data_IF_781921058181
#
_entry.id   IF_781921058181
#
_cell.length_a   1.000
_cell.length_b   1.000
_cell.length_c   1.000
_cell.angle_alpha   90.00
_cell.angle_beta   90.00
_cell.angle_gamma   90.00
#
_symmetry.space_group_name_H-M   'P 1'
#
loop_
_entity.id
_entity.type
_entity.pdbx_description
1 polymer ?
#
# COMPACT_ATOMS: atom_id res chain seq x y z
N UNK A 1 0.07 8.73 16.24
CA UNK A 1 -0.38 9.24 15.24
C UNK A 1 -0.03 8.52 13.81
N UNK A 2 0.16 7.37 13.67
CA UNK A 2 0.15 6.48 12.57
C UNK A 2 -1.72 5.84 12.89
N UNK A 3 -2.14 5.38 14.09
CA UNK A 3 -3.30 5.29 14.08
C UNK A 3 -4.43 6.52 13.77
N UNK A 4 -4.07 7.38 13.31
CA UNK A 4 -5.39 8.33 12.83
C UNK A 4 -5.76 7.29 11.24
N UNK A 5 -4.63 6.94 10.99
CA UNK A 5 -4.06 6.75 9.49
C UNK A 5 -5.18 5.73 9.21
N UNK A 6 -4.84 4.70 9.95
CA UNK A 6 -5.27 2.84 10.25
C UNK A 6 -7.08 2.62 10.32
N UNK A 7 -7.14 4.15 10.97
CA UNK A 7 -9.09 4.04 11.16
C UNK A 7 -9.43 4.60 9.45
N UNK A 8 -9.16 5.29 8.99
CA UNK A 8 -9.39 5.98 7.96
C UNK A 8 -9.59 4.46 7.05
N UNK A 9 -8.20 4.42 6.84
CA UNK A 9 -7.74 2.85 5.71
C UNK A 9 -9.04 1.86 6.03
N UNK A 10 -8.78 1.51 7.53
CA UNK A 10 -9.90 0.54 7.70
C UNK A 10 -11.43 0.57 7.44
N UNK A 11 -11.71 1.78 7.05
CA UNK A 11 -13.22 2.07 6.83
C UNK A 11 -13.58 1.96 5.40
N UNK A 12 -12.14 2.58 4.49
CA UNK A 12 -12.26 2.88 3.09
C UNK A 12 -11.92 1.17 2.27
N UNK A 13 -11.39 0.51 2.82
CA UNK A 13 -10.82 -0.71 2.54
C UNK A 13 -11.94 -1.97 2.78
N UNK A 14 -12.72 -1.22 3.78
CA UNK A 14 -14.39 -2.32 4.10
C UNK A 14 -15.39 -1.74 3.19
N UNK A 15 -15.57 -0.19 3.29
CA UNK A 15 -16.18 0.54 2.12
C UNK A 15 -15.89 -0.07 0.49
N UNK A 16 -14.97 -0.35 0.16
CA UNK A 16 -14.65 -0.84 -1.64
C UNK A 16 -15.09 -2.13 -1.88
N UNK A 17 -14.66 -2.96 -0.23
CA UNK A 17 -15.08 -4.35 -0.48
C UNK A 17 -16.78 -4.41 -0.33
N UNK A 18 -17.28 -3.44 0.19
CA UNK A 18 -19.09 -3.80 0.04
C UNK A 18 -19.47 -4.11 1.29
N UNK A 19 -18.58 -4.57 2.36
CA UNK A 19 -18.83 -5.24 3.55
C UNK A 19 -19.46 -3.90 4.95
N UNK A 20 -20.12 -4.43 5.84
CA UNK A 20 -20.66 -4.10 7.12
C UNK A 20 -19.51 -3.89 7.96
N UNK A 21 -19.37 -3.05 8.93
CA UNK A 21 -19.06 -3.41 10.49
C UNK A 21 -19.10 -4.97 10.55
N UNK A 22 -20.12 -4.93 10.72
CA UNK A 22 -20.56 -7.16 11.33
C UNK A 22 -19.83 -8.00 10.34
N UNK A 23 -20.02 -7.50 8.98
CA UNK A 23 -19.36 -8.51 7.91
C UNK A 23 -17.82 -8.69 8.30
N UNK A 24 -17.03 -7.23 8.20
CA UNK A 24 -15.53 -7.35 8.62
C UNK A 24 -15.45 -8.03 10.20
N UNK A 25 -15.91 -7.53 11.09
CA UNK A 25 -16.31 -8.44 12.60
C UNK A 25 -16.29 -9.43 12.22
N UNK A 26 -16.89 -10.31 12.03
CA UNK A 26 -17.36 -11.80 11.59
C UNK A 26 -16.13 -12.36 10.90
N UNK A 27 -15.20 -11.72 9.50
CA UNK A 27 -14.46 -12.23 9.16
C UNK A 27 -12.59 -12.10 9.80
N UNK A 28 -12.71 -11.33 10.96
CA UNK A 28 -11.76 -11.20 11.63
C UNK A 28 -12.15 -11.89 13.00
N UNK A 29 -13.06 -12.24 13.43
CA UNK A 29 -13.63 -13.19 14.55
C UNK A 29 -13.84 -12.01 15.66
N UNK A 30 -13.98 -11.19 15.26
CA UNK A 30 -14.78 -9.81 16.53
C UNK A 30 -15.45 -9.05 16.66
N UNK A 31 -15.93 -8.16 17.37
CA UNK A 31 -17.76 -7.65 17.57
C UNK A 31 -17.82 -6.32 16.74
N UNK A 32 -18.84 -6.36 16.19
CA UNK A 32 -19.04 -5.31 15.42
C UNK A 32 -18.58 -3.97 16.42
N UNK A 33 -18.69 -3.72 17.15
CA UNK A 33 -18.59 -2.61 18.43
C UNK A 33 -17.25 -2.32 18.34
N UNK A 34 -16.47 -3.15 18.09
CA UNK A 34 -15.09 -3.69 18.36
C UNK A 34 -14.11 -2.80 16.92
N UNK A 35 -14.75 -3.32 15.78
CA UNK A 35 -14.37 -2.44 14.03
C UNK A 35 -15.34 -1.00 14.60
N UNK A 36 -16.27 -0.70 14.98
CA UNK A 36 -16.60 0.48 15.04
C UNK A 36 -15.11 1.37 15.75
N UNK A 37 -14.70 0.94 16.84
CA UNK A 37 -14.02 1.27 17.67
C UNK A 37 -12.67 1.89 16.50
N UNK A 38 -12.10 0.84 16.03
CA UNK A 38 -11.02 0.78 15.12
C UNK A 38 -11.29 1.93 14.41
N UNK A 39 -12.60 2.43 13.27
CA UNK A 39 -12.84 2.92 12.36
C UNK A 39 -13.13 4.31 13.37
N UNK A 40 -13.35 4.67 14.54
CA UNK A 40 -13.67 5.56 15.14
C UNK A 40 -11.92 6.55 15.77
N UNK A 41 -11.29 5.72 15.63
CA UNK A 41 -9.66 5.74 16.45
C UNK A 41 -9.91 6.30 18.00
N UNK A 42 -11.14 5.27 18.49
CA UNK A 42 -11.16 4.95 19.58
C UNK A 42 -10.23 3.94 20.20
N UNK A 43 -9.95 2.98 19.52
CA UNK A 43 -9.14 1.88 20.00
C UNK A 43 -8.21 1.36 18.96
N UNK A 44 -6.83 1.22 19.31
CA UNK A 44 -5.81 0.42 18.28
C UNK A 44 -6.10 -0.78 17.86
N UNK A 45 -5.89 -1.22 17.10
CA UNK A 45 -6.24 -2.71 16.53
C UNK A 45 -4.29 -3.18 17.30
N UNK A 46 -4.42 -4.55 17.51
CA UNK A 46 -3.41 -5.23 17.73
C UNK A 46 -2.29 -5.68 16.65
N UNK A 47 -1.48 -5.79 17.10
CA UNK A 47 -0.18 -6.43 15.77
C UNK A 47 -0.56 -7.47 14.84
N UNK A 48 -1.48 -8.62 15.56
CA UNK A 48 -2.02 -10.13 15.15
C UNK A 48 -3.01 -9.38 14.02
N UNK A 49 -4.18 -8.52 14.72
CA UNK A 49 -5.46 -8.21 14.20
C UNK A 49 -4.82 -7.33 12.80
N UNK A 50 -3.81 -6.58 12.83
CA UNK A 50 -3.40 -6.01 11.61
C UNK A 50 -2.83 -6.83 10.82
N UNK A 51 -2.34 -8.01 11.11
CA UNK A 51 -1.79 -9.13 10.26
C UNK A 51 -2.63 -9.44 9.79
N UNK A 52 -3.43 -10.10 10.22
CA UNK A 52 -4.74 -10.31 10.02
C UNK A 52 -5.61 -9.69 8.99
N UNK A 53 -5.82 -8.15 9.05
CA UNK A 53 -6.58 -7.22 8.09
C UNK A 53 -5.52 -7.28 7.04
N UNK A 54 -4.60 -6.90 6.84
CA UNK A 54 -3.57 -6.44 5.31
C UNK A 54 -3.97 -8.42 4.91
N UNK A 55 -3.75 -9.59 5.12
CA UNK A 55 -4.33 -10.65 4.25
C UNK A 55 -5.79 -10.77 3.92
N UNK A 56 -6.74 -10.43 4.75
CA UNK A 56 -8.18 -10.37 4.31
C UNK A 56 -8.16 -9.31 3.26
N UNK A 57 -7.84 -8.28 3.68
CA UNK A 57 -7.63 -7.22 2.03
C UNK A 57 -6.82 -7.45 1.43
N UNK A 58 -6.49 -8.28 0.82
CA UNK A 58 -4.81 -7.98 0.24
C UNK A 58 -4.12 -7.20 0.35
N UNK A 59 -3.82 -6.17 1.09
CA UNK A 59 -2.98 -5.23 0.92
C UNK A 59 -1.77 -5.29 2.03
N UNK A 60 -0.74 -4.79 1.83
CA UNK A 60 0.74 -4.45 2.73
C UNK A 60 0.55 -4.02 3.95
N UNK A 61 1.24 -4.17 5.43
CA UNK A 61 0.75 -3.51 6.14
C UNK A 61 0.97 -2.22 6.36
N UNK A 62 2.13 -2.09 5.36
CA UNK A 62 2.77 -0.34 5.17
C UNK A 62 1.43 0.23 4.36
N UNK A 63 0.98 -0.22 3.94
CA UNK A 63 -0.51 0.34 3.14
C UNK A 63 -1.44 0.59 3.89
N UNK A 64 -2.19 -0.49 4.83
CA UNK A 64 -2.67 -0.40 5.88
C UNK A 64 -3.00 0.56 6.95
N UNK A 65 -1.27 1.26 7.13
CA UNK A 65 -0.88 1.64 7.97
C UNK A 65 -0.97 3.60 7.58
N UNK A 66 -0.21 3.26 6.33
CA UNK A 66 0.03 4.92 5.54
C UNK A 66 -1.38 5.15 4.40
N UNK A 67 -1.90 4.22 3.84
CA UNK A 67 -3.30 4.64 3.03
C UNK A 67 -2.09 4.03 1.35
N UNK A 68 -2.82 4.08 0.37
CA UNK A 68 -2.56 3.81 -0.96
C UNK A 68 -1.21 4.16 -1.66
N UNK A 69 -1.22 5.91 -1.29
CA UNK A 69 0.04 6.26 -1.20
C UNK A 69 1.41 5.82 -0.19
N UNK A 70 0.76 5.06 0.69
CA UNK A 70 2.47 4.57 1.10
C UNK A 70 3.31 4.25 0.39
N UNK A 71 4.70 5.48 0.38
CA UNK A 71 5.51 4.66 -0.40
C UNK A 71 6.62 3.50 0.43
N UNK A 72 6.07 2.33 -0.46
CA UNK A 72 6.52 0.91 0.76
C UNK A 72 8.42 0.71 0.70
N UNK A 73 8.85 1.31 -0.51
CA UNK A 73 10.47 1.88 -0.19
C UNK A 73 11.06 2.64 0.40
N UNK A 74 11.63 2.66 1.46
CA UNK A 74 12.51 3.49 2.42
C UNK A 74 13.75 3.92 1.39
N UNK A 75 12.96 5.03 1.36
CA UNK A 75 14.28 5.66 0.55
C UNK A 75 14.79 6.99 1.23
N UNK A 76 15.01 6.75 2.66
CA UNK A 76 15.92 7.30 3.76
C UNK A 76 16.91 7.78 3.50
N UNK A 77 17.79 6.72 2.54
CA UNK A 77 19.44 6.37 2.48
C UNK A 77 19.43 7.04 1.24
N UNK A 78 18.60 7.35 0.22
CA UNK A 78 19.03 7.98 -1.01
C UNK A 78 18.67 9.36 -1.32
N UNK A 79 19.72 9.76 -2.45
CA UNK A 79 20.32 11.12 -2.98
C UNK A 79 18.85 11.60 -3.07
N UNK A 80 17.92 12.64 -3.31
CA UNK A 80 17.67 13.39 -4.24
C UNK A 80 17.23 13.04 -5.64
N UNK A 81 18.56 12.62 -6.35
CA UNK A 81 18.91 11.91 -7.75
C UNK A 81 18.09 10.83 -7.82
N UNK A 82 18.48 9.73 -6.93
CA UNK A 82 18.46 8.02 -6.63
C UNK A 82 16.96 8.50 -6.20
N UNK A 83 16.37 9.49 -5.53
CA UNK A 83 14.49 9.55 -5.57
C UNK A 83 13.67 9.43 -6.43
N UNK A 84 14.26 10.24 -7.98
CA UNK A 84 13.63 10.58 -8.65
C UNK A 84 13.95 9.34 -9.83
N UNK A 85 14.97 8.75 -9.86
CA UNK A 85 15.63 7.79 -11.14
C UNK A 85 14.47 6.59 -10.25
N UNK A 86 14.12 6.10 -9.12
CA UNK A 86 13.44 5.23 -8.58
C UNK A 86 11.75 5.38 -8.81
N UNK A 87 11.70 6.82 -8.92
CA UNK A 87 10.52 7.21 -9.19
C UNK A 87 9.65 6.74 -10.70
N UNK A 88 10.79 7.00 -11.37
CA UNK A 88 10.64 6.97 -13.06
C UNK A 88 10.83 5.67 -13.56
N UNK A 89 11.34 4.53 -12.51
CA UNK A 89 11.63 3.20 -12.76
C UNK A 89 10.17 2.88 -12.34
N UNK A 90 9.54 3.19 -11.68
CA UNK A 90 8.70 2.47 -11.12
C UNK A 90 6.95 3.12 -12.12
N UNK A 91 7.48 4.37 -12.81
CA UNK A 91 6.33 4.81 -13.72
C UNK A 91 6.72 4.08 -14.99
N UNK A 92 7.56 4.08 -15.34
CA UNK A 92 8.24 2.92 -16.74
C UNK A 92 7.51 1.32 -16.36
N UNK A 93 7.93 0.67 -15.33
CA UNK A 93 7.35 -0.47 -15.30
C UNK A 93 5.86 -0.48 -15.02
N UNK A 94 4.95 0.41 -14.65
CA UNK A 94 3.54 0.89 -14.85
C UNK A 94 3.19 0.66 -16.00
N UNK A 95 3.65 1.59 -16.53
CA UNK A 95 3.46 1.68 -18.05
C UNK A 95 3.53 0.07 -19.09
N UNK A 96 5.05 -0.52 -18.83
CA UNK A 96 4.68 -1.88 -19.70
C UNK A 96 4.02 -2.74 -19.22
N UNK A 97 3.52 -3.07 -18.17
CA UNK A 97 2.66 -3.18 -17.20
C UNK A 97 1.05 -3.31 -17.81
N UNK A 98 0.79 -2.02 -18.55
CA UNK A 98 -0.25 -1.75 -19.01
C UNK A 98 -0.20 -1.66 -20.35
N UNK A 99 0.94 -1.69 -21.23
CA UNK A 99 0.90 -1.26 -22.84
C UNK A 99 1.17 -3.01 -23.28
N UNK A 100 -0.03 -3.50 -23.95
CA UNK A 100 0.44 -4.68 -25.22
C UNK A 100 1.88 -3.96 -26.11
N UNK A 101 2.15 -3.06 -25.80
CA UNK A 101 2.99 -2.48 -27.06
C UNK A 101 3.83 -2.97 -27.68
N UNK A 102 5.02 -2.46 -28.54
CA UNK A 102 5.74 -3.31 -29.23
C UNK A 102 7.15 -2.23 -29.08
N UNK A 103 6.44 -1.22 -28.09
CA UNK A 103 7.55 -0.41 -27.34
C UNK A 103 8.52 -0.81 -25.99
N UNK A 104 7.87 -2.14 -25.76
CA UNK A 104 8.40 -2.65 -24.51
C UNK A 104 9.93 -2.74 -24.78
N UNK A 105 10.69 -2.95 -25.90
CA UNK A 105 12.21 -3.10 -26.02
C UNK A 105 12.49 -1.66 -25.42
N UNK A 106 12.53 -0.51 -26.24
CA UNK A 106 12.87 1.10 -25.58
C UNK A 106 12.54 1.45 -24.33
N UNK A 107 11.29 0.76 -23.77
CA UNK A 107 11.33 1.10 -22.69
C UNK A 107 12.08 0.18 -21.42
N UNK A 108 12.45 -1.07 -21.79
CA UNK A 108 13.42 -2.04 -21.02
C UNK A 108 14.64 -1.45 -21.23
N UNK A 109 15.34 -0.69 -22.27
CA UNK A 109 16.66 -0.13 -22.46
C UNK A 109 16.60 0.86 -21.42
N UNK A 110 15.73 2.00 -21.44
CA UNK A 110 15.39 3.21 -20.57
C UNK A 110 15.31 2.62 -19.10
N UNK A 111 15.35 1.37 -18.71
CA UNK A 111 14.64 0.44 -16.93
C UNK A 111 16.77 0.42 -16.96
N UNK A 112 17.40 -0.12 -17.91
CA UNK A 112 18.41 -0.43 -17.60
C UNK A 112 19.55 0.72 -17.52
N UNK A 113 19.45 1.70 -18.40
CA UNK A 113 20.18 2.80 -18.49
C UNK A 113 19.85 3.69 -16.57
N UNK A 114 18.43 4.03 -16.38
CA UNK A 114 17.99 4.18 -14.66
C UNK A 114 18.91 3.48 -13.73
N UNK A 115 18.95 2.08 -14.09
CA UNK A 115 19.65 1.37 -13.06
C UNK A 115 21.33 1.52 -13.11
N UNK A 116 21.85 2.13 -14.25
CA UNK A 116 23.40 1.95 -14.69
C UNK A 116 23.74 3.50 -14.23
N UNK A 117 22.40 4.30 -14.11
CA UNK A 117 22.60 5.90 -13.45
C UNK A 117 22.82 5.60 -11.98
N UNK A 118 22.06 4.73 -11.66
CA UNK A 118 21.57 4.36 -9.90
C UNK A 118 22.80 3.87 -9.37
N UNK A 119 24.04 2.96 -9.99
CA UNK A 119 25.55 2.44 -9.60
C UNK A 119 25.24 1.20 -9.37
N UNK A 120 24.19 0.35 -9.63
CA UNK A 120 23.93 -1.12 -9.48
C UNK A 120 24.15 -1.60 -10.74
#
# INVERSE_FOLDING_TARGET
>A
MAHRYISKNIYELRKKRGWSQSDLAHKLDKKASTISSYETDSKTPSVDTIIAMSELFGVSIDELIYGENAEVLSTKHLAAEQKCAVADLLQVLTLYNNSNDKDGFARARLLLQVIKAMGL
#
